data_IF_804703965158
#
_entry.id   IF_804703965158
#
_cell.length_a   1.000
_cell.length_b   1.000
_cell.length_c   1.000
_cell.angle_alpha   90.00
_cell.angle_beta   90.00
_cell.angle_gamma   90.00
#
_symmetry.space_group_name_H-M   'P 1'
#
loop_
_entity.id
_entity.type
_entity.pdbx_description
1 polymer ?
#
# COMPACT_ATOMS: atom_id res chain seq x y z
N UNK A 1 -9.47 -27.08 -14.45
CA UNK A 1 -9.86 -26.23 -14.12
C UNK A 1 -10.10 -24.95 -14.41
N UNK A 2 -11.08 -24.26 -15.44
CA UNK A 2 -10.91 -23.10 -15.78
C UNK A 2 -11.20 -21.55 -15.30
N UNK A 3 -11.61 -21.79 -13.89
CA UNK A 3 -12.07 -20.87 -13.35
C UNK A 3 -10.71 -19.90 -12.96
N UNK A 4 -11.31 -18.74 -13.72
CA UNK A 4 -10.23 -17.91 -13.05
C UNK A 4 -11.65 -16.50 -11.85
N UNK A 5 -10.53 -16.05 -11.18
CA UNK A 5 -11.11 -15.26 -10.25
C UNK A 5 -10.96 -13.09 -11.11
N UNK A 6 -12.03 -13.02 -11.03
CA UNK A 6 -12.06 -11.38 -12.06
C UNK A 6 -11.70 -10.69 -10.74
N UNK A 7 -11.43 -9.24 -11.08
CA UNK A 7 -11.78 -8.06 -10.62
C UNK A 7 -12.96 -7.45 -10.83
N UNK A 8 -13.14 -6.79 -9.67
CA UNK A 8 -14.98 -6.17 -9.43
C UNK A 8 -14.59 -5.14 -9.03
N UNK A 9 -15.24 -4.05 -9.47
CA UNK A 9 -15.39 -2.76 -8.59
C UNK A 9 -15.37 -2.81 -7.14
N UNK A 10 -14.61 -2.12 -6.76
CA UNK A 10 -13.92 -0.50 -6.84
C UNK A 10 -12.48 -0.65 -8.06
N UNK A 11 -12.03 -1.69 -8.13
CA UNK A 11 -10.89 -2.17 -8.56
C UNK A 11 -9.83 -1.45 -7.75
N UNK A 12 -9.95 -1.51 -6.46
CA UNK A 12 -9.22 -0.44 -5.60
C UNK A 12 -8.33 0.97 -5.08
N UNK A 13 -9.14 1.45 -6.28
CA UNK A 13 -9.25 2.67 -6.43
C UNK A 13 -10.85 3.45 -5.65
N UNK A 14 -10.48 4.28 -4.65
CA UNK A 14 -11.71 5.06 -4.70
C UNK A 14 -12.28 6.58 -5.38
N UNK A 15 -11.26 6.73 -6.17
CA UNK A 15 -10.96 7.85 -6.95
C UNK A 15 -12.29 7.52 -7.89
N UNK A 16 -13.37 7.93 -8.50
CA UNK A 16 -14.35 8.22 -9.28
C UNK A 16 -13.65 8.15 -10.62
N UNK A 17 -13.22 9.40 -11.20
CA UNK A 17 -13.07 9.14 -12.48
C UNK A 17 -11.63 8.46 -12.61
N UNK A 18 -10.28 7.98 -11.37
CA UNK A 18 -9.34 6.59 -11.94
C UNK A 18 -10.22 5.31 -12.36
N UNK A 19 -10.98 5.25 -11.24
CA UNK A 19 -12.43 3.91 -11.28
C UNK A 19 -12.59 3.88 -12.41
N UNK A 20 -13.49 4.65 -13.44
CA UNK A 20 -13.98 4.98 -14.12
C UNK A 20 -13.05 4.94 -15.49
N UNK A 21 -11.95 5.21 -15.59
CA UNK A 21 -10.93 4.62 -16.73
C UNK A 21 -10.55 3.51 -16.87
N UNK A 22 -10.02 2.44 -15.26
CA UNK A 22 -9.43 1.72 -14.94
C UNK A 22 -10.92 0.75 -15.80
N UNK A 23 -12.09 0.45 -15.08
CA UNK A 23 -12.82 -0.13 -15.65
C UNK A 23 -13.44 -0.01 -17.66
N UNK A 24 -12.93 0.82 -18.15
CA UNK A 24 -13.02 1.22 -19.51
C UNK A 24 -11.65 0.44 -20.25
N UNK A 25 -10.37 0.31 -19.38
CA UNK A 25 -9.31 -0.01 -19.83
C UNK A 25 -9.39 -1.49 -19.95
N UNK A 26 -9.88 -2.44 -18.36
CA UNK A 26 -10.10 -3.39 -18.49
C UNK A 26 -11.39 -4.28 -19.30
N UNK A 27 -12.09 -3.54 -19.58
CA UNK A 27 -13.20 -4.04 -20.70
C UNK A 27 -12.78 -4.04 -21.74
N UNK A 28 -11.76 -3.65 -22.43
CA UNK A 28 -11.08 -3.15 -23.93
C UNK A 28 -9.94 -3.92 -23.90
N UNK A 29 -9.11 -4.17 -23.04
CA UNK A 29 -7.91 -4.80 -22.94
C UNK A 29 -8.23 -5.87 -21.80
N UNK A 30 -7.67 -7.04 -22.06
CA UNK A 30 -7.03 -7.33 -19.89
C UNK A 30 -6.36 -7.20 -19.18
N UNK A 31 -5.78 -6.09 -19.53
CA UNK A 31 -4.54 -5.73 -18.35
C UNK A 31 -4.93 -3.95 -18.37
N UNK A 32 -4.57 -3.44 -16.97
CA UNK A 32 -5.20 -2.36 -16.78
C UNK A 32 -3.77 -1.57 -15.70
N UNK A 33 -3.57 -0.11 -15.48
CA UNK A 33 -2.64 0.08 -14.36
C UNK A 33 -2.85 -0.27 -13.37
N UNK A 34 -3.99 -1.13 -12.70
CA UNK A 34 -4.50 -1.69 -11.30
C UNK A 34 -4.22 -2.93 -12.12
N UNK A 35 -3.42 -3.68 -13.16
CA UNK A 35 -3.17 -5.52 -13.42
C UNK A 35 -3.85 -5.93 -14.02
N UNK A 36 -4.03 -7.51 -13.94
CA UNK A 36 -4.92 -7.77 -14.70
C UNK A 36 -6.19 -8.25 -14.25
N UNK A 37 -7.31 -8.24 -15.94
CA UNK A 37 -8.40 -8.35 -15.23
C UNK A 37 -8.77 -9.97 -14.38
N UNK A 38 -8.06 -10.66 -14.30
CA UNK A 38 -8.10 -12.12 -13.77
C UNK A 38 -7.43 -12.53 -13.33
N UNK A 39 -7.27 -13.63 -12.59
CA UNK A 39 -6.05 -14.26 -12.33
C UNK A 39 -6.90 -16.13 -11.71
N UNK A 40 -5.77 -16.87 -12.63
CA UNK A 40 -6.09 -18.64 -12.09
C UNK A 40 -6.09 -18.37 -11.09
N UNK A 41 -6.72 -19.84 -10.61
CA UNK A 41 -6.42 -20.42 -8.74
C UNK A 41 -4.81 -20.79 -8.97
N UNK A 42 -4.04 -21.26 -10.11
CA UNK A 42 -2.99 -21.94 -9.49
C UNK A 42 -1.84 -20.21 -9.70
N UNK A 43 -2.43 -19.56 -10.35
CA UNK A 43 -1.61 -18.09 -9.55
C UNK A 43 -2.27 -17.47 -8.19
N UNK A 44 -3.36 -17.49 -8.09
CA UNK A 44 -3.64 -17.18 -6.39
C UNK A 44 -3.00 -18.53 -4.77
N UNK A 45 -3.01 -19.11 -5.82
CA UNK A 45 -2.01 -20.40 -4.83
C UNK A 45 -0.78 -20.21 -5.07
N UNK A 46 -0.31 -19.86 -5.71
CA UNK A 46 1.97 -19.27 -5.76
C UNK A 46 1.68 -18.25 -5.20
N UNK A 47 0.85 -17.04 -5.60
CA UNK A 47 0.43 -16.00 -4.49
C UNK A 47 0.72 -16.27 -3.09
N UNK A 48 -0.62 -16.79 -2.37
CA UNK A 48 -0.39 -17.31 -1.17
C UNK A 48 0.35 -18.38 -0.38
N UNK A 49 1.24 -18.78 -1.49
CA UNK A 49 2.57 -19.70 -0.85
C UNK A 49 3.98 -18.92 -0.42
N UNK A 50 4.12 -17.99 -1.74
CA UNK A 50 4.87 -17.10 -1.48
C UNK A 50 4.36 -15.57 -0.59
N UNK A 51 3.17 -15.21 -0.16
CA UNK A 51 2.79 -14.78 1.12
C UNK A 51 3.68 -15.25 2.19
N UNK A 52 3.00 -16.64 2.23
CA UNK A 52 3.42 -17.43 3.94
C UNK A 52 4.93 -17.48 3.73
N UNK A 53 6.10 -17.73 2.68
CA UNK A 53 6.95 -17.51 2.68
C UNK A 53 8.07 -16.39 3.15
N UNK A 54 7.19 -15.32 2.79
CA UNK A 54 7.85 -14.03 2.93
C UNK A 54 7.54 -13.58 4.41
N UNK A 55 6.47 -14.01 4.65
CA UNK A 55 5.69 -13.95 6.48
C UNK A 55 7.05 -13.92 7.50
N UNK A 56 7.65 -15.43 7.15
CA UNK A 56 8.45 -15.67 7.79
C UNK A 56 10.19 -15.15 8.08
N UNK A 57 10.11 -14.04 6.71
CA UNK A 57 11.49 -13.85 6.55
C UNK A 57 11.10 -11.86 6.67
N UNK A 58 9.98 -11.31 7.35
CA UNK A 58 10.36 -10.14 7.56
C UNK A 58 11.14 -9.34 8.51
N UNK A 59 11.71 -10.38 9.43
CA UNK A 59 13.08 -10.03 10.56
C UNK A 59 14.08 -10.19 9.47
N UNK A 60 14.75 -10.65 8.03
CA UNK A 60 15.86 -10.38 7.57
C UNK A 60 16.17 -8.99 7.03
N UNK A 61 14.70 -8.38 6.95
CA UNK A 61 14.65 -7.18 5.87
C UNK A 61 15.21 -5.63 7.17
N UNK A 62 16.33 -5.72 6.80
CA UNK A 62 17.20 -5.00 7.72
C UNK A 62 17.36 -3.10 7.14
N UNK A 63 17.04 -3.34 5.75
CA UNK A 63 17.60 -1.91 4.75
C UNK A 63 16.24 -0.91 5.77
N UNK A 64 16.67 0.43 5.16
CA UNK A 64 15.42 0.89 6.13
C UNK A 64 14.27 1.23 5.12
N UNK A 65 13.02 1.42 5.73
CA UNK A 65 11.86 1.00 5.11
C UNK A 65 10.50 1.68 5.45
N UNK A 66 9.87 2.29 4.36
CA UNK A 66 8.87 2.99 4.04
C UNK A 66 7.87 2.00 4.15
N UNK A 67 6.48 1.81 4.79
CA UNK A 67 5.50 0.99 4.41
C UNK A 67 4.32 2.01 4.52
N UNK A 68 3.65 2.02 3.38
CA UNK A 68 2.90 2.50 3.23
C UNK A 68 1.25 1.80 2.66
N UNK A 69 -0.15 2.29 3.33
CA UNK A 69 -1.37 1.69 3.60
C UNK A 69 -2.80 2.35 3.52
N UNK A 70 -3.34 2.23 2.79
CA UNK A 70 -4.85 2.62 3.06
C UNK A 70 -5.34 1.79 4.34
N UNK A 71 -6.01 2.84 4.94
CA UNK A 71 -7.47 2.12 6.20
C UNK A 71 -8.50 1.50 5.65
N UNK A 72 -8.74 2.12 4.34
CA UNK A 72 -9.94 1.49 3.95
C UNK A 72 -9.83 0.63 2.42
N UNK A 73 -8.73 -0.20 2.55
CA UNK A 73 -8.08 -1.18 1.52
C UNK A 73 -9.47 -2.23 1.29
N UNK A 74 -9.74 -2.22 0.42
CA UNK A 74 -11.09 -3.40 0.42
C UNK A 74 -10.26 -4.53 -0.20
N UNK A 75 -9.23 -4.88 -0.87
CA UNK A 75 -8.62 -5.76 -0.89
C UNK A 75 -7.43 -6.79 -0.08
N UNK A 76 -6.73 -5.64 0.52
CA UNK A 76 -5.78 -5.83 2.15
C UNK A 76 -6.04 -5.48 3.59
N UNK A 77 -6.20 -6.31 4.24
CA UNK A 77 -7.00 -5.72 5.79
C UNK A 77 -5.42 -4.53 5.98
N UNK A 78 -5.54 -3.52 6.69
CA UNK A 78 -4.05 -2.64 6.84
C UNK A 78 -3.01 -3.80 7.93
N UNK A 79 -4.21 -4.33 9.50
CA UNK A 79 -2.99 -4.99 9.86
C UNK A 79 -2.15 -6.17 8.96
N UNK A 80 -2.53 -6.64 7.98
CA UNK A 80 -1.38 -6.67 7.87
C UNK A 80 0.12 -6.30 7.12
N UNK A 81 0.39 -4.98 6.40
CA UNK A 81 0.69 -4.03 6.98
C UNK A 81 1.73 -3.87 8.05
N UNK A 82 0.51 -3.42 9.16
CA UNK A 82 0.77 -3.14 10.39
C UNK A 82 2.05 -4.84 10.89
N UNK A 83 1.90 -6.00 10.65
CA UNK A 83 2.44 -7.32 10.78
C UNK A 83 3.44 -6.99 9.85
N UNK A 84 3.44 -6.71 9.06
CA UNK A 84 5.26 -6.32 8.01
C UNK A 84 6.07 -5.76 8.73
N UNK A 85 5.21 -4.38 8.96
CA UNK A 85 6.18 -3.49 10.13
C UNK A 85 6.55 -3.43 10.97
N UNK A 86 5.65 -4.51 11.86
CA UNK A 86 6.49 -5.00 13.06
C UNK A 86 7.28 -5.46 13.19
N UNK A 87 7.66 -6.57 12.06
CA UNK A 87 8.50 -7.72 11.86
C UNK A 87 9.75 -7.36 11.25
N UNK A 88 9.40 -6.03 10.67
CA UNK A 88 10.68 -5.37 9.97
C UNK A 88 12.10 -5.39 11.07
N UNK A 89 13.00 -5.82 10.73
CA UNK A 89 14.65 -5.69 11.83
C UNK A 89 14.85 -4.12 11.53
N UNK A 90 14.58 -3.50 10.41
CA UNK A 90 14.97 -2.07 10.04
C UNK A 90 15.13 -1.22 11.36
N UNK A 91 16.37 -0.45 11.58
CA UNK A 91 16.12 0.47 12.84
C UNK A 91 15.43 1.49 12.07
N UNK A 92 15.48 1.76 10.75
CA UNK A 92 14.76 3.29 10.31
C UNK A 92 13.71 2.70 9.80
N UNK A 93 12.45 2.76 10.01
CA UNK A 93 11.24 2.50 9.28
C UNK A 93 10.27 3.67 9.73
N UNK A 94 9.36 3.78 8.61
CA UNK A 94 8.25 4.44 8.83
C UNK A 94 7.26 3.88 8.38
N UNK A 95 5.70 4.19 9.26
CA UNK A 95 4.31 3.62 8.60
C UNK A 95 3.66 4.95 8.43
N UNK A 96 2.95 5.03 7.17
CA UNK A 96 2.31 5.85 7.11
C UNK A 96 0.75 5.27 7.00
N UNK A 97 -0.57 5.71 6.99
CA UNK A 97 -1.69 5.25 6.86
C UNK A 97 -2.59 6.40 5.97
N UNK A 98 -2.98 5.97 5.37
CA UNK A 98 -3.94 6.76 4.10
C UNK A 98 -5.27 7.09 4.35
N UNK A 99 -6.12 7.61 4.60
CA UNK A 99 -7.20 8.04 4.88
C UNK A 99 -8.51 8.32 3.64
N UNK A 100 -7.80 8.29 2.84
CA UNK A 100 -8.78 8.81 1.37
C UNK A 100 -8.43 7.82 0.12
N UNK A 101 -7.74 6.95 0.43
CA UNK A 101 -7.37 5.87 -1.26
C UNK A 101 -8.07 4.52 -0.52
N UNK A 102 -8.03 3.38 -1.36
CA UNK A 102 -8.20 1.83 -1.16
C UNK A 102 -6.76 1.52 -1.75
N UNK A 103 -6.88 0.06 -2.20
CA UNK A 103 -5.45 -0.42 -1.97
C UNK A 103 -4.87 -0.07 -3.30
N UNK A 104 -5.00 0.66 -4.46
CA UNK A 104 -3.82 1.13 -5.62
C UNK A 104 -3.42 2.89 -5.16
N UNK A 105 -2.88 3.07 -3.88
CA UNK A 105 -2.51 4.05 -3.24
C UNK A 105 -1.73 5.12 -4.12
N UNK A 106 -0.86 4.91 -5.05
CA UNK A 106 -0.13 5.14 -6.12
C UNK A 106 -0.96 6.01 -7.03
N UNK A 107 -2.42 5.60 -7.76
CA UNK A 107 -2.86 5.76 -8.79
C UNK A 107 -4.75 7.28 -7.40
N UNK A 108 -4.64 6.85 -6.71
CA UNK A 108 -5.81 7.07 -5.54
C UNK A 108 -5.94 8.62 -5.53
N UNK A 109 -6.79 8.91 -4.79
CA UNK A 109 -7.17 9.96 -3.98
C UNK A 109 -5.87 10.99 -2.84
N UNK A 110 -4.81 10.00 -2.60
CA UNK A 110 -3.72 10.24 -2.36
C UNK A 110 -2.37 10.03 -2.67
N UNK A 111 -2.07 10.15 -3.89
CA UNK A 111 -1.41 9.81 -4.63
C UNK A 111 -0.11 10.55 -4.45
N UNK A 112 -0.02 12.13 -4.61
CA UNK A 112 0.65 12.87 -3.97
C UNK A 112 0.90 12.85 -2.79
N UNK A 113 0.67 12.32 -1.75
CA UNK A 113 0.69 12.20 -0.42
C UNK A 113 1.97 10.98 -0.32
N UNK A 114 1.80 10.04 -1.19
CA UNK A 114 2.81 8.96 -1.27
C UNK A 114 3.32 9.34 -2.08
N UNK A 115 3.53 10.14 -3.30
CA UNK A 115 4.61 10.44 -4.02
C UNK A 115 5.81 11.36 -2.76
N UNK A 116 5.26 12.15 -2.65
CA UNK A 116 5.55 12.97 -1.47
C UNK A 116 6.59 12.70 -0.37
N UNK A 117 5.86 11.65 0.33
CA UNK A 117 6.40 10.94 1.21
C UNK A 117 7.55 10.12 0.96
N UNK A 118 7.21 9.04 -0.18
CA UNK A 118 8.10 8.54 -0.87
C UNK A 118 9.49 9.27 -0.93
N UNK A 119 9.66 10.38 -1.35
CA UNK A 119 10.70 11.28 -2.62
C UNK A 119 11.24 11.63 -0.58
N UNK A 120 10.66 12.60 0.75
CA UNK A 120 11.07 12.23 1.65
C UNK A 120 11.62 11.45 2.11
N UNK A 121 11.14 9.96 2.63
CA UNK A 121 12.36 9.21 3.19
C UNK A 121 13.54 8.47 2.23
N UNK A 122 13.59 8.56 0.67
CA UNK A 122 14.54 8.25 -0.18
C UNK A 122 15.77 9.55 0.27
N UNK A 123 15.33 10.92 0.06
CA UNK A 123 16.38 11.71 0.70
C UNK A 123 16.76 11.87 1.81
N UNK A 124 15.76 11.57 2.85
CA UNK A 124 16.42 11.65 4.39
C UNK A 124 17.46 10.78 4.23
N UNK A 125 17.42 9.22 3.72
CA UNK A 125 18.44 8.19 3.85
C UNK A 125 19.70 8.33 3.04
N UNK A 126 18.94 9.03 1.50
CA UNK A 126 20.88 9.25 0.83
C UNK A 126 21.80 10.26 1.57
N UNK A 127 20.82 11.02 2.74
CA UNK A 127 21.39 12.11 3.16
C UNK A 127 21.99 11.69 4.56
N UNK A 128 21.27 10.92 5.01
CA UNK A 128 21.70 10.06 6.01
C UNK A 128 23.06 9.34 6.00
N UNK A 129 23.19 8.86 4.83
CA UNK A 129 24.38 7.56 4.60
C UNK A 129 25.44 9.01 4.24
N UNK A 130 25.71 9.89 4.13
CA UNK A 130 26.79 11.29 4.31
C UNK A 130 27.04 11.62 5.26
N UNK A 131 25.92 11.95 6.38
CA UNK A 131 26.92 12.66 7.12
C UNK A 131 25.93 12.90 8.65
N UNK A 132 25.17 11.99 9.08
CA UNK A 132 23.82 11.79 10.37
C UNK A 132 23.72 10.76 10.76
N UNK A 133 23.78 10.98 12.58
CA UNK A 133 23.15 9.77 13.74
C UNK A 133 21.76 9.69 13.37
N UNK A 134 21.47 8.10 13.40
CA UNK A 134 20.22 8.00 13.06
C UNK A 134 18.94 8.65 13.89
N UNK A 135 18.23 8.72 12.89
CA UNK A 135 16.77 10.00 13.15
C UNK A 135 15.77 9.19 12.88
N UNK A 136 15.06 9.26 14.51
CA UNK A 136 13.53 8.49 14.62
C UNK A 136 12.87 9.62 13.54
N UNK A 137 12.06 8.84 12.68
CA UNK A 137 11.40 9.54 12.04
C UNK A 137 9.29 9.29 12.64
N UNK A 138 8.90 9.82 12.88
CA UNK A 138 7.33 9.98 14.17
C UNK A 138 6.74 9.49 12.79
N UNK A 139 5.88 8.20 13.37
CA UNK A 139 4.41 8.14 12.73
C UNK A 139 3.56 8.95 11.78
N UNK A 140 3.84 9.39 10.88
CA UNK A 140 3.12 10.05 9.76
C UNK A 140 1.57 9.72 9.48
N UNK A 141 0.41 10.77 10.32
CA UNK A 141 -0.46 10.17 10.02
C UNK A 141 -1.12 11.57 8.35
N UNK A 142 -1.48 11.05 7.62
CA UNK A 142 -2.15 11.71 6.52
C UNK A 142 -3.21 12.95 7.13
N UNK A 143 -3.43 14.15 6.58
CA UNK A 143 -4.28 14.62 6.86
C UNK A 143 -5.62 14.22 6.58
N UNK A 144 -6.12 13.39 5.90
CA UNK A 144 -7.60 12.87 5.23
C UNK A 144 -7.47 11.78 6.69
N UNK A 145 -6.50 10.92 7.01
CA UNK A 145 -7.03 9.80 8.24
C UNK A 145 -7.14 10.85 9.23
N UNK A 146 -6.05 12.10 10.14
CA UNK A 146 -6.19 12.79 10.63
C UNK A 146 -7.80 13.37 10.94
N UNK A 147 -8.18 14.08 9.79
CA UNK A 147 -10.08 14.30 9.38
C UNK A 147 -10.92 13.10 9.76
N UNK A 148 -10.35 11.95 9.48
CA UNK A 148 -11.27 11.31 9.62
C UNK A 148 -11.52 10.37 11.16
N UNK A 149 -10.14 10.22 11.56
CA UNK A 149 -9.96 9.88 13.27
C UNK A 149 -10.80 11.01 14.59
N UNK A 150 -10.95 12.05 13.94
CA UNK A 150 -11.49 13.39 14.55
C UNK A 150 -12.76 13.28 14.19
N UNK A 151 -13.59 12.99 13.21
CA UNK A 151 -15.31 12.60 13.15
C UNK A 151 -15.85 11.80 13.85
N UNK A 152 -15.09 10.26 13.97
CA UNK A 152 -15.56 9.06 14.03
C UNK A 152 -15.25 8.91 16.04
N UNK A 153 -14.88 10.42 16.79
CA UNK A 153 -14.92 10.14 17.94
C UNK A 153 -15.82 11.56 18.18
N UNK A 154 -16.65 12.08 17.31
CA UNK A 154 -17.94 12.92 17.56
C UNK A 154 -19.27 12.47 17.61
N UNK A 155 -19.27 11.11 17.40
CA UNK A 155 -20.90 9.89 17.87
C UNK A 155 -21.03 9.39 19.45
#
# INVERSE_FOLDING_TARGET
SHYKYRQTEPFGVKNEQTRSMVKRMLETNSLSEVGAASLSLGQLKQGHLLIQHVRQHFSDISAPSLVIHAVDDESVHVRNAEFAFQRISSREKQFIYLGDSYHMVTADNERETVHAQTLRFIKTQVNASLDAPAFEVPHVISPELRRHLMRSKGE
#
